data_IF_154519533607
#
_entry.id   IF_154519533607
#
_cell.length_a   1.000
_cell.length_b   1.000
_cell.length_c   1.000
_cell.angle_alpha   90.00
_cell.angle_beta   90.00
_cell.angle_gamma   90.00
#
_symmetry.space_group_name_H-M   'P 1'
#
loop_
_entity.id
_entity.type
_entity.pdbx_description
1 polymer ?
#
# COMPACT_ATOMS: atom_id res chain seq x y z
N UNK A 1 -20.08 2.72 -8.30
CA UNK A 1 -19.62 2.35 -7.09
C UNK A 1 -18.34 1.41 -6.87
N UNK A 2 -17.41 2.34 -6.84
CA UNK A 2 -15.91 1.90 -7.41
C UNK A 2 -14.99 2.63 -6.50
N UNK A 3 -15.08 3.09 -5.44
CA UNK A 3 -14.38 2.97 -4.17
C UNK A 3 -13.29 1.91 -3.33
N UNK A 4 -12.12 2.59 -3.93
CA UNK A 4 -11.53 1.49 -2.68
C UNK A 4 -11.80 1.76 -1.21
N UNK A 5 -11.63 0.69 -0.58
CA UNK A 5 -11.96 0.05 0.72
C UNK A 5 -11.19 1.41 1.58
N UNK A 6 -11.30 1.69 2.92
CA UNK A 6 -11.07 2.20 3.37
C UNK A 6 -9.43 2.08 3.97
N UNK A 7 -9.30 0.44 4.03
CA UNK A 7 -7.42 0.13 4.17
C UNK A 7 -6.60 0.38 2.72
N UNK A 8 -7.73 -0.13 1.59
CA UNK A 8 -7.16 -0.05 0.21
C UNK A 8 -5.93 1.26 0.46
N UNK A 9 -7.40 2.56 0.66
CA UNK A 9 -6.85 3.58 0.35
C UNK A 9 -5.26 3.93 1.62
N UNK A 10 -5.43 3.53 2.72
CA UNK A 10 -4.61 4.08 3.68
C UNK A 10 -3.21 3.31 3.22
N UNK A 11 -3.44 1.54 2.48
CA UNK A 11 -2.52 1.24 1.67
C UNK A 11 -1.40 1.64 0.68
N UNK A 12 -2.19 2.29 -0.30
CA UNK A 12 -2.05 3.52 -1.67
C UNK A 12 -1.06 4.76 -0.75
N UNK A 13 -1.98 5.23 0.59
CA UNK A 13 -1.12 6.46 1.34
C UNK A 13 -0.18 6.25 1.84
N UNK A 14 0.07 5.41 2.32
CA UNK A 14 1.81 4.89 3.18
C UNK A 14 2.47 4.52 1.77
N UNK A 15 2.33 4.08 0.80
CA UNK A 15 3.37 3.61 -0.23
C UNK A 15 3.71 5.08 -1.08
N UNK A 16 2.68 6.30 -0.74
CA UNK A 16 3.16 7.43 -1.06
C UNK A 16 4.61 8.56 -0.52
N UNK A 17 4.70 7.75 0.92
CA UNK A 17 5.42 7.78 1.78
C UNK A 17 7.00 7.82 1.51
N UNK A 18 8.10 9.02 1.57
CA UNK A 18 9.12 8.30 1.80
C UNK A 18 9.66 8.30 2.77
N UNK A 19 10.38 6.77 3.37
CA UNK A 19 11.04 6.22 4.30
C UNK A 19 12.65 6.64 4.17
N UNK A 20 12.72 6.95 5.28
CA UNK A 20 14.36 6.88 5.48
C UNK A 20 15.02 5.81 6.71
N UNK A 21 15.34 5.12 6.41
CA UNK A 21 16.28 4.46 7.30
C UNK A 21 15.53 2.70 7.62
N UNK A 22 16.79 1.94 7.93
CA UNK A 22 16.41 0.38 7.96
C UNK A 22 14.77 -0.01 8.58
N UNK A 23 14.05 -0.76 7.97
CA UNK A 23 12.90 -0.75 8.69
C UNK A 23 11.96 0.27 9.00
N UNK A 24 12.05 1.33 8.84
CA UNK A 24 10.73 2.63 9.25
C UNK A 24 9.58 2.50 8.00
N UNK A 25 9.77 1.57 7.22
CA UNK A 25 8.45 1.21 6.15
C UNK A 25 7.81 0.38 7.02
N UNK A 26 8.19 -0.61 8.13
CA UNK A 26 7.70 -1.88 8.20
C UNK A 26 7.12 -1.50 9.77
N UNK A 27 7.91 -0.54 10.03
CA UNK A 27 7.38 -0.01 11.58
C UNK A 27 5.79 0.86 11.17
N UNK A 28 6.03 1.87 10.66
CA UNK A 28 4.73 2.21 10.13
C UNK A 28 4.01 1.64 9.76
N UNK A 29 3.84 0.39 8.86
CA UNK A 29 3.03 -0.38 8.12
C UNK A 29 2.20 -1.23 9.51
N UNK A 30 3.52 -1.45 10.93
CA UNK A 30 2.42 -2.61 11.76
C UNK A 30 1.54 -1.67 12.55
N UNK A 31 2.35 -0.37 12.99
CA UNK A 31 1.87 0.57 13.94
C UNK A 31 0.74 1.96 13.57
N UNK A 32 0.68 1.83 12.33
CA UNK A 32 -0.29 2.67 11.65
C UNK A 32 -1.30 1.52 11.03
N UNK A 33 -1.22 0.38 10.37
CA UNK A 33 -2.07 -0.05 9.39
C UNK A 33 -2.41 -1.82 10.70
N UNK A 34 -1.94 -1.94 11.49
CA UNK A 34 -1.83 -3.17 12.15
C UNK A 34 -1.22 -4.45 11.49
N UNK A 35 -0.66 -4.11 10.59
CA UNK A 35 -0.29 -5.40 9.90
C UNK A 35 1.25 -6.12 9.44
N UNK A 36 1.09 -7.59 9.67
CA UNK A 36 2.18 -7.76 9.25
C UNK A 36 2.81 -7.40 7.80
N UNK A 37 4.81 -7.10 7.90
CA UNK A 37 4.81 -6.58 6.31
C UNK A 37 4.69 -7.31 5.25
N UNK A 38 4.21 -8.73 5.64
CA UNK A 38 4.12 -9.71 4.33
C UNK A 38 3.01 -9.81 3.86
N UNK A 39 1.82 -9.67 4.60
CA UNK A 39 0.20 -9.21 4.50
C UNK A 39 0.13 -7.69 3.92
N UNK A 40 1.12 -7.04 4.51
CA UNK A 40 0.93 -5.55 3.71
C UNK A 40 1.26 -5.81 2.33
N UNK A 41 2.41 -6.53 1.93
CA UNK A 41 2.99 -6.70 0.13
C UNK A 41 1.86 -7.28 -0.47
N UNK A 42 1.51 -8.45 0.11
CA UNK A 42 0.23 -9.28 -0.82
C UNK A 42 -1.06 -8.38 -0.90
N UNK A 43 -1.43 -7.31 -0.01
CA UNK A 43 -2.73 -6.58 0.00
C UNK A 43 -1.89 -5.51 -1.43
N UNK A 44 -0.50 -5.09 -1.19
CA UNK A 44 -0.38 -3.92 -2.15
C UNK A 44 -0.34 -4.48 -3.49
N UNK A 45 0.53 -5.46 -3.70
CA UNK A 45 0.52 -6.04 -5.00
C UNK A 45 -1.04 -6.58 -5.55
N UNK A 46 -1.45 -7.07 -4.75
CA UNK A 46 -3.19 -6.75 -5.47
C UNK A 46 -3.55 -5.89 -5.92
N UNK A 47 -3.68 -4.86 -5.24
CA UNK A 47 -3.61 -3.78 -5.46
C UNK A 47 -3.02 -3.36 -6.85
N UNK A 48 -2.18 -3.14 -6.95
CA UNK A 48 -0.90 -3.26 -7.99
C UNK A 48 -1.91 -3.57 -9.21
N UNK A 49 -1.90 -4.99 -8.90
CA UNK A 49 -2.37 -5.79 -10.30
C UNK A 49 -4.01 -5.10 -10.23
N UNK A 50 -4.64 -4.38 -9.73
CA UNK A 50 -5.97 -3.72 -9.88
C UNK A 50 -6.40 -2.95 -11.09
N UNK A 51 -6.93 -3.14 -12.64
CA UNK A 51 -6.93 -2.15 -13.49
C UNK A 51 -7.68 -0.66 -12.68
N UNK A 52 -7.85 -1.13 -11.35
CA UNK A 52 -9.06 0.37 -10.82
C UNK A 52 -7.54 1.03 -10.53
N UNK A 53 -6.43 0.64 -9.88
CA UNK A 53 -4.99 1.35 -9.44
C UNK A 53 -4.27 1.65 -11.30
N UNK A 54 -4.21 0.92 -12.24
CA UNK A 54 -3.58 1.32 -13.30
C UNK A 54 -4.40 2.52 -14.00
N UNK A 55 -5.47 2.88 -13.44
CA UNK A 55 -6.32 4.15 -14.02
C UNK A 55 -5.73 5.50 -12.90
N UNK A 56 -4.94 5.02 -11.75
CA UNK A 56 -5.04 6.15 -10.98
C UNK A 56 -3.23 6.44 -11.24
N UNK A 57 -2.35 5.14 -11.17
CA UNK A 57 -1.01 5.95 -10.93
C UNK A 57 0.00 4.61 -12.28
N UNK A 58 0.24 4.71 -12.82
CA UNK A 58 0.71 3.63 -13.63
C UNK A 58 2.03 3.21 -13.32
N UNK A 59 2.34 2.45 -12.73
CA UNK A 59 4.22 2.08 -11.78
C UNK A 59 4.23 0.65 -12.25
N UNK A 60 5.30 1.43 -13.64
CA UNK A 60 6.43 0.30 -14.51
C UNK A 60 7.30 -0.30 -13.74
N UNK A 61 7.30 -1.58 -13.86
CA UNK A 61 8.15 -2.24 -13.22
C UNK A 61 9.61 -1.99 -13.51
#
# INVERSE_FOLDING_TARGET
>A
MNDLAPREQAILALERRGFTGPGAKERAIREELGLAPVRYYQLLNALLDDPRALAHDPVTV
#
